data_IF_079854965124
#
_entry.id   IF_079854965124
#
_cell.length_a   1.000
_cell.length_b   1.000
_cell.length_c   1.000
_cell.angle_alpha   90.00
_cell.angle_beta   90.00
_cell.angle_gamma   90.00
#
_symmetry.space_group_name_H-M   'P 1'
#
loop_
_entity.id
_entity.type
_entity.pdbx_description
1 polymer ?
#
# COMPACT_ATOMS: atom_id res chain seq x y z
N UNK A 1 -8.47 7.22 -24.64
CA UNK A 1 -7.89 7.05 -23.30
C UNK A 1 -8.38 8.29 -21.72
N UNK A 2 -8.77 7.40 -20.86
CA UNK A 2 -8.90 8.18 -20.09
C UNK A 2 -8.17 8.96 -19.67
N UNK A 3 -8.62 10.02 -18.48
CA UNK A 3 -7.73 10.71 -17.55
C UNK A 3 -6.98 10.02 -16.69
N UNK A 4 -7.81 9.10 -15.76
CA UNK A 4 -7.38 8.18 -14.77
C UNK A 4 -6.52 6.93 -15.32
N UNK A 5 -6.69 6.60 -16.55
CA UNK A 5 -5.68 5.41 -17.07
C UNK A 5 -4.14 5.95 -17.44
N UNK A 6 -4.11 8.00 -17.69
CA UNK A 6 -3.22 8.87 -18.37
C UNK A 6 -2.53 8.74 -16.96
N UNK A 7 -3.00 8.85 -15.95
CA UNK A 7 -2.42 9.61 -14.61
C UNK A 7 -1.44 7.91 -14.28
N UNK A 8 -2.12 6.86 -13.91
CA UNK A 8 -1.73 5.59 -13.75
C UNK A 8 -0.19 5.36 -15.11
N UNK A 9 -0.60 5.35 -15.91
CA UNK A 9 0.33 5.21 -17.08
C UNK A 9 1.54 6.52 -16.48
N UNK A 10 1.71 7.60 -16.28
CA UNK A 10 2.14 8.68 -15.71
C UNK A 10 3.38 8.12 -14.07
N UNK A 11 2.50 6.95 -13.45
CA UNK A 11 2.97 6.82 -12.25
C UNK A 11 4.01 5.60 -12.81
N UNK A 12 3.92 4.66 -13.42
CA UNK A 12 4.85 3.08 -14.37
C UNK A 12 5.89 4.55 -14.77
N UNK A 13 5.76 5.44 -15.62
CA UNK A 13 6.99 6.30 -16.12
C UNK A 13 7.90 7.01 -15.05
N UNK A 14 7.23 7.43 -13.80
CA UNK A 14 7.97 8.29 -12.89
C UNK A 14 8.88 6.97 -11.69
N UNK A 15 8.44 5.48 -12.01
CA UNK A 15 9.37 4.53 -11.18
C UNK A 15 10.78 4.47 -11.57
N UNK A 16 11.28 4.40 -13.15
CA UNK A 16 12.54 4.51 -13.88
C UNK A 16 12.92 5.34 -13.43
N UNK A 17 11.95 6.67 -13.30
CA UNK A 17 12.49 8.33 -13.08
C UNK A 17 13.29 8.22 -11.82
N UNK A 18 12.49 7.83 -10.48
CA UNK A 18 12.42 7.85 -9.43
C UNK A 18 14.18 7.13 -9.00
N UNK A 19 13.96 5.96 -9.45
CA UNK A 19 15.66 5.05 -9.71
C UNK A 19 16.72 5.92 -9.94
N UNK A 20 16.47 6.58 -10.75
CA UNK A 20 17.52 7.26 -11.81
C UNK A 20 18.25 8.12 -11.08
N UNK A 21 17.38 9.14 -10.58
CA UNK A 21 17.24 10.27 -9.41
C UNK A 21 17.78 9.86 -7.42
N UNK A 22 17.81 8.92 -7.74
CA UNK A 22 17.85 7.94 -6.07
C UNK A 22 19.22 7.36 -6.12
N UNK A 23 19.62 7.10 -7.36
CA UNK A 23 21.02 6.24 -7.38
C UNK A 23 22.12 7.08 -7.71
N UNK A 24 21.81 8.42 -8.40
CA UNK A 24 23.01 9.56 -7.63
C UNK A 24 23.37 10.60 -6.76
N UNK A 25 22.14 9.52 -5.82
CA UNK A 25 22.34 10.38 -4.48
C UNK A 25 21.58 11.12 -4.20
N UNK A 26 20.63 11.98 -5.04
CA UNK A 26 19.88 13.14 -4.68
C UNK A 26 18.38 12.24 -4.43
N UNK A 27 18.64 12.52 -2.75
CA UNK A 27 17.54 12.09 -1.63
C UNK A 27 16.25 12.91 -2.30
N UNK A 28 16.16 14.38 -1.68
CA UNK A 28 15.33 15.12 -1.88
C UNK A 28 14.91 15.18 -3.17
N UNK A 29 15.18 15.61 -4.29
CA UNK A 29 14.36 15.21 -5.71
C UNK A 29 13.70 13.26 -6.15
N UNK A 30 14.65 12.53 -5.68
CA UNK A 30 13.93 11.25 -5.22
C UNK A 30 12.34 10.85 -4.43
N UNK A 31 12.46 11.66 -3.47
CA UNK A 31 11.49 12.12 -1.99
C UNK A 31 10.46 12.39 -2.73
N UNK A 32 10.78 13.48 -3.91
CA UNK A 32 9.81 14.43 -4.29
C UNK A 32 8.91 13.32 -6.04
N UNK A 33 9.23 12.74 -6.20
CA UNK A 33 8.62 11.91 -7.40
C UNK A 33 7.89 10.95 -6.97
N UNK A 34 8.15 10.19 -5.27
CA UNK A 34 8.00 9.04 -4.86
C UNK A 34 6.24 9.99 -4.24
N UNK A 35 6.25 11.48 -4.11
CA UNK A 35 5.42 11.89 -3.26
C UNK A 35 4.36 12.46 -4.26
N UNK A 36 5.19 12.51 -5.41
CA UNK A 36 4.23 13.00 -6.76
C UNK A 36 3.57 11.95 -6.83
N UNK A 37 3.59 10.68 -7.18
CA UNK A 37 3.20 9.46 -7.63
C UNK A 37 1.79 9.22 -6.49
N UNK A 38 2.19 9.04 -5.35
CA UNK A 38 1.16 8.92 -4.16
C UNK A 38 0.05 10.06 -4.43
N UNK A 39 0.14 11.06 -4.38
CA UNK A 39 -0.56 12.57 -5.10
C UNK A 39 -1.02 12.03 -6.13
N UNK A 40 -0.82 11.80 -7.06
CA UNK A 40 -1.67 11.39 -8.29
C UNK A 40 -2.35 10.08 -8.09
N UNK A 41 -2.11 9.14 -7.23
CA UNK A 41 -2.81 7.71 -6.95
C UNK A 41 -4.28 8.71 -6.00
N UNK A 42 -4.29 9.68 -5.58
CA UNK A 42 -5.20 10.35 -4.58
C UNK A 42 -6.31 11.11 -5.84
N UNK A 43 -5.80 11.64 -6.72
CA UNK A 43 -6.43 12.62 -7.36
C UNK A 43 -6.86 11.80 -8.48
N UNK A 44 -6.01 10.70 -9.21
CA UNK A 44 -7.13 9.72 -10.36
C UNK A 44 -7.78 9.03 -9.82
N UNK A 45 -8.05 8.50 -8.29
CA UNK A 45 -9.33 7.53 -7.88
C UNK A 45 -9.93 8.71 -7.10
N UNK A 46 -10.07 10.33 -7.19
CA UNK A 46 -11.01 10.89 -6.96
C UNK A 46 -11.57 11.78 -8.20
N UNK A 47 -10.69 11.78 -9.01
CA UNK A 47 -11.55 12.46 -9.99
C UNK A 47 -12.21 10.92 -11.12
N UNK A 48 -11.75 9.18 -10.91
CA UNK A 48 -12.77 8.70 -11.72
C UNK A 48 -13.72 8.08 -11.04
N UNK A 49 -13.97 8.67 -9.02
CA UNK A 49 -15.12 8.33 -8.65
C UNK A 49 -16.26 9.58 -9.08
N UNK A 50 -15.77 10.62 -8.83
CA UNK A 50 -16.25 12.05 -9.21
C UNK A 50 -16.38 12.45 -10.73
N UNK A 51 -16.20 12.05 -11.90
CA UNK A 51 -16.55 11.58 -13.43
C UNK A 51 -17.22 10.57 -13.64
N UNK A 52 -17.53 9.45 -12.86
CA UNK A 52 -17.89 8.74 -13.28
C UNK A 52 -17.01 7.35 -14.26
N UNK A 53 -15.63 8.01 -14.13
CA UNK A 53 -15.03 7.28 -15.39
C UNK A 53 -14.09 6.10 -14.90
N UNK A 54 -14.80 4.97 -13.97
CA UNK A 54 -13.92 3.74 -13.53
C UNK A 54 -14.20 2.70 -14.29
N UNK A 55 -12.87 2.84 -14.80
CA UNK A 55 -12.31 1.59 -16.27
C UNK A 55 -11.90 0.51 -15.57
N UNK A 56 -12.68 -0.61 -15.79
CA UNK A 56 -12.34 -1.98 -15.42
C UNK A 56 -10.39 -2.15 -15.35
N UNK A 57 -9.80 -1.66 -16.90
CA UNK A 57 -8.66 -1.84 -16.91
C UNK A 57 -7.79 -0.94 -15.38
N UNK A 58 -8.30 0.23 -15.91
CA UNK A 58 -7.54 1.50 -14.38
C UNK A 58 -7.66 0.99 -12.49
N UNK A 59 -8.96 0.70 -12.71
CA UNK A 59 -8.96 -0.57 -11.54
C UNK A 59 -7.97 -1.89 -11.06
N UNK A 60 -7.15 -2.55 -12.13
CA UNK A 60 -6.51 -3.38 -12.01
C UNK A 60 -4.76 -2.81 -12.12
N UNK A 61 -4.34 -1.74 -12.48
CA UNK A 61 -3.27 -1.07 -13.13
C UNK A 61 -2.70 -0.38 -11.90
N UNK A 62 -3.94 0.46 -11.39
CA UNK A 62 -3.50 1.88 -10.26
C UNK A 62 -2.84 0.76 -9.11
N UNK A 63 -3.51 -0.26 -8.59
CA UNK A 63 -2.61 -1.13 -7.36
C UNK A 63 -1.39 -1.92 -7.78
N UNK A 64 -1.70 -2.38 -9.01
CA UNK A 64 -0.14 -2.71 -9.81
C UNK A 64 0.77 -1.47 -9.76
N UNK A 65 0.81 -0.67 -10.20
CA UNK A 65 1.43 0.82 -10.28
C UNK A 65 2.04 1.37 -8.86
N UNK A 66 1.14 1.49 -7.66
CA UNK A 66 1.14 1.72 -5.98
C UNK A 66 2.54 0.94 -5.83
N UNK A 67 2.03 -0.84 -6.13
CA UNK A 67 2.65 -1.85 -5.26
C UNK A 67 4.11 -1.63 -6.45
N UNK A 68 4.40 -0.99 -7.32
CA UNK A 68 5.26 -1.55 -8.02
C UNK A 68 6.43 0.01 -7.83
N UNK A 69 5.87 0.86 -7.40
CA UNK A 69 6.54 1.85 -7.24
C UNK A 69 7.16 1.54 -5.61
N UNK A 70 5.82 0.94 -4.47
CA UNK A 70 7.02 0.51 -3.10
C UNK A 70 7.70 -0.36 -2.88
N UNK A 71 7.43 -1.11 -3.83
CA UNK A 71 8.82 -2.41 -3.87
C UNK A 71 9.90 -1.62 -4.04
N UNK A 72 10.06 -0.75 -5.25
CA UNK A 72 10.92 -0.15 -5.62
C UNK A 72 11.86 0.57 -5.19
N UNK A 73 10.80 1.20 -4.33
CA UNK A 73 11.67 2.01 -2.89
C UNK A 73 12.15 1.40 -1.76
N UNK A 74 11.64 0.24 -1.56
CA UNK A 74 11.95 -0.43 -0.47
C UNK A 74 13.69 -1.52 -1.13
N UNK A 75 13.83 -1.09 -2.17
CA UNK A 75 14.78 -2.58 -3.36
C UNK A 75 15.97 -1.46 -3.47
N UNK A 76 15.47 0.38 -3.27
CA UNK A 76 16.16 1.27 -3.78
C UNK A 76 17.38 1.68 -2.30
N UNK A 77 16.31 1.27 -0.66
CA UNK A 77 16.82 2.13 0.47
C UNK A 77 17.68 0.47 0.95
N UNK A 78 17.30 -0.76 0.47
CA UNK A 78 18.30 -2.12 1.02
C UNK A 78 19.24 -1.86 -0.15
N UNK A 79 19.57 -1.25 -1.16
CA UNK A 79 20.57 -1.19 -2.18
C UNK A 79 21.75 -0.48 -1.66
N UNK A 80 21.01 0.78 -1.44
CA UNK A 80 21.78 1.96 -0.55
C UNK A 80 21.99 1.69 1.42
N UNK A 81 21.78 0.06 1.82
CA UNK A 81 22.36 0.15 2.62
C UNK A 81 21.09 0.83 3.92
N UNK A 82 19.99 1.83 4.10
CA UNK A 82 18.90 2.05 4.40
C UNK A 82 17.97 1.20 5.37
N UNK A 83 18.09 0.53 4.80
CA UNK A 83 16.67 -0.51 5.58
C UNK A 83 17.67 -1.83 5.71
N UNK A 84 17.63 -2.49 6.89
CA UNK A 84 17.80 -3.60 6.92
C UNK A 84 17.05 -4.97 6.15
N UNK A 85 17.89 -5.92 5.68
CA UNK A 85 17.43 -7.20 4.83
C UNK A 85 16.22 -8.30 5.76
N UNK A 86 16.41 -7.82 7.17
CA UNK A 86 15.48 -8.58 7.84
C UNK A 86 14.14 -7.45 7.67
N UNK A 87 13.72 -6.09 8.18
CA UNK A 87 12.89 -5.44 8.13
C UNK A 87 12.10 -5.03 7.27
N UNK A 88 13.16 -5.44 5.79
CA UNK A 88 12.56 -5.47 4.16
C UNK A 88 11.95 -6.99 4.05
N UNK A 89 12.69 -7.55 4.57
CA UNK A 89 11.90 -9.27 4.86
C UNK A 89 10.36 -9.64 5.57
N UNK A 90 10.34 -8.33 6.53
CA UNK A 90 9.35 -8.28 7.45
C UNK A 90 7.89 -7.65 6.97
N UNK A 91 8.43 -6.79 6.15
CA UNK A 91 7.33 -5.99 5.36
C UNK A 91 6.99 -6.74 4.03
N UNK A 92 7.80 -7.26 3.06
CA UNK A 92 7.28 -7.98 2.65
C UNK A 92 6.42 -9.52 2.93
N UNK A 93 6.55 -10.20 3.83
CA UNK A 93 6.03 -11.30 4.43
C UNK A 93 4.82 -10.84 5.14
N UNK A 94 4.53 -9.42 5.44
CA UNK A 94 3.20 -8.72 5.92
C UNK A 94 1.83 -8.34 4.47
N UNK A 95 2.64 -8.01 3.83
CA UNK A 95 2.08 -7.60 2.79
C UNK A 95 1.73 -8.76 1.69
N UNK A 96 2.66 -9.71 1.47
CA UNK A 96 1.99 -11.41 1.32
C UNK A 96 0.91 -11.95 2.26
N UNK A 97 1.31 -11.77 3.26
CA UNK A 97 0.22 -12.25 4.08
C UNK A 97 -1.29 -11.77 4.12
N UNK A 98 -1.19 -10.68 4.16
CA UNK A 98 -2.45 -9.49 4.13
C UNK A 98 -3.40 -10.15 2.41
N UNK A 99 -2.31 -10.07 1.51
CA UNK A 99 -3.44 -10.66 0.18
C UNK A 99 -3.77 -11.92 0.39
N UNK A 100 -2.66 -13.05 0.82
CA UNK A 100 -2.54 -14.37 0.50
C UNK A 100 -4.33 -14.59 1.83
N UNK A 101 -4.35 -14.08 2.99
CA UNK A 101 -5.23 -13.62 3.53
C UNK A 101 -6.64 -13.75 2.61
N UNK A 102 -6.31 -12.06 2.15
CA UNK A 102 -7.63 -11.43 1.55
C UNK A 102 -8.05 -12.71 0.40
N UNK A 103 -7.29 -13.06 -0.09
CA UNK A 103 -7.78 -14.40 -1.24
C UNK A 103 -8.14 -15.52 -0.81
N UNK A 104 -7.61 -15.67 -0.10
CA UNK A 104 -8.08 -17.59 0.37
C UNK A 104 -9.50 -16.89 1.31
N UNK A 105 -9.95 -15.76 1.93
CA UNK A 105 -11.07 -15.64 2.16
C UNK A 105 -12.38 -15.38 1.16
N UNK A 106 -11.63 -14.48 0.13
CA UNK A 106 -12.96 -14.68 -1.24
C UNK A 106 -13.35 -16.19 -1.38
N UNK A 107 -12.00 -16.92 -1.99
CA UNK A 107 -12.44 -18.33 -2.44
C UNK A 107 -12.98 -18.68 -1.55
N UNK A 108 -13.79 -18.72 -0.24
CA UNK A 108 -14.50 -19.66 0.91
C UNK A 108 -15.82 -18.74 0.26
N UNK A 109 -15.92 -18.03 -0.21
CA UNK A 109 -17.41 -17.04 0.18
C UNK A 109 -17.55 -16.60 1.37
N UNK A 110 -16.85 -16.52 1.84
CA UNK A 110 -16.95 -15.81 3.54
C UNK A 110 -17.13 -14.00 3.13
N UNK A 111 -17.88 -13.82 3.64
CA UNK A 111 -17.84 -12.21 4.09
C UNK A 111 -16.42 -12.12 4.41
N UNK A 112 -15.80 -10.77 3.61
CA UNK A 112 -14.73 -10.15 4.18
C UNK A 112 -15.30 -8.95 5.20
N UNK A 113 -14.21 -8.76 6.38
CA UNK A 113 -14.07 -7.52 7.07
C UNK A 113 -14.16 -6.52 6.28
N UNK A 114 -15.46 -5.57 7.09
CA UNK A 114 -14.99 -4.00 6.24
C UNK A 114 -13.87 -3.52 6.23
N UNK A 115 -13.39 -2.81 5.72
CA UNK A 115 -12.20 -1.63 5.70
C UNK A 115 -12.38 -1.38 6.90
N UNK A 116 -11.80 -1.11 8.12
CA UNK A 116 -12.01 -0.82 9.62
C UNK A 116 -10.38 0.53 9.67
N UNK A 117 -10.79 1.46 10.32
CA UNK A 117 -9.85 2.43 10.54
C UNK A 117 -8.29 1.80 10.95
N UNK A 118 -8.50 0.85 11.62
CA UNK A 118 -7.18 0.22 12.65
C UNK A 118 -6.10 -0.02 11.14
N UNK A 119 -6.44 -0.65 9.84
CA UNK A 119 -5.89 -0.78 9.02
C UNK A 119 -5.51 0.38 8.26
N UNK A 120 -5.98 0.93 8.45
CA UNK A 120 -5.63 2.32 7.14
C UNK A 120 -4.59 3.23 8.49
N UNK A 121 -4.82 2.80 9.40
CA UNK A 121 -3.29 3.52 10.64
C UNK A 121 -2.47 2.77 10.46
N UNK A 122 -2.44 1.47 10.34
CA UNK A 122 -1.19 0.91 10.37
C UNK A 122 -0.35 1.20 9.23
N UNK A 123 -0.99 1.40 7.93
CA UNK A 123 -0.41 1.93 6.24
C UNK A 123 0.49 3.38 6.40
N UNK A 124 -0.67 4.16 7.07
CA UNK A 124 0.29 5.76 7.50
C UNK A 124 1.40 5.45 8.44
N UNK A 125 1.45 4.62 9.49
CA UNK A 125 2.52 4.57 10.20
C UNK A 125 3.57 3.65 9.46
N UNK A 126 2.96 2.81 8.27
CA UNK A 126 4.18 2.42 7.78
C UNK A 126 4.72 3.68 6.32
N UNK A 127 3.84 3.95 6.26
CA UNK A 127 4.41 5.46 5.24
C UNK A 127 5.16 6.38 5.95
N UNK A 128 5.35 6.72 7.06
CA UNK A 128 6.09 7.68 7.85
C UNK A 128 7.17 6.93 8.03
N UNK A 129 7.32 5.62 8.47
CA UNK A 129 8.72 4.99 8.79
C UNK A 129 9.51 4.63 7.33
N UNK A 130 8.83 4.35 6.03
CA UNK A 130 9.74 4.16 5.39
C UNK A 130 10.47 6.11 5.08
N UNK A 131 9.63 6.82 4.94
CA UNK A 131 10.07 8.23 5.34
C UNK A 131 10.68 8.64 5.61
N UNK A 132 11.08 8.11 7.13
CA UNK A 132 12.15 8.55 7.85
C UNK A 132 13.22 7.29 7.99
N UNK A 133 13.28 6.66 6.84
CA UNK A 133 14.16 5.39 6.47
C UNK A 133 14.76 6.47 5.52
N UNK A 134 14.08 6.54 4.48
CA UNK A 134 14.29 7.98 3.63
C UNK A 134 15.19 9.04 3.99
N UNK A 135 15.19 9.45 4.77
CA UNK A 135 15.89 11.08 5.10
C UNK A 135 16.66 10.67 6.66
N UNK A 136 17.21 8.94 6.70
CA UNK A 136 18.15 8.68 7.78
C UNK A 136 17.98 8.96 8.94
N UNK A 137 16.50 9.53 9.72
CA UNK A 137 16.63 9.87 10.86
C UNK A 137 16.69 9.01 11.99
N UNK A 138 17.67 9.46 12.87
CA UNK A 138 18.38 8.60 14.04
C UNK A 138 17.37 7.62 14.62
N UNK A 139 16.14 7.65 14.63
CA UNK A 139 14.97 6.95 15.12
C UNK A 139 14.00 6.22 14.29
N UNK A 140 14.12 6.24 12.66
CA UNK A 140 14.00 5.72 12.00
C UNK A 140 13.86 4.21 11.71
N UNK A 141 14.64 3.77 12.58
CA UNK A 141 14.46 1.57 12.53
C UNK A 141 14.36 1.10 13.26
N UNK A 142 14.11 2.19 14.64
CA UNK A 142 13.30 1.45 16.01
C UNK A 142 11.40 1.83 15.13
N UNK A 143 11.47 3.10 15.28
CA UNK A 143 9.92 3.00 14.70
C UNK A 143 9.02 2.33 13.37
N UNK A 144 9.86 1.95 12.59
CA UNK A 144 10.02 0.94 11.67
C UNK A 144 9.78 -0.58 12.01
N UNK A 145 10.36 -1.04 13.38
CA UNK A 145 10.13 -2.07 13.33
C UNK A 145 9.13 -1.86 14.76
N UNK A 146 8.51 -1.13 15.25
CA UNK A 146 7.67 -0.42 15.60
C UNK A 146 6.45 -0.41 14.79
N UNK A 147 6.15 -0.13 13.94
CA UNK A 147 5.49 0.03 12.42
C UNK A 147 4.95 -1.59 12.21
N UNK A 148 5.75 -2.26 11.76
CA UNK A 148 6.21 -3.59 11.66
C UNK A 148 5.43 -4.47 12.44
N UNK A 149 5.82 -4.46 13.74
CA UNK A 149 5.23 -5.07 14.91
C UNK A 149 3.31 -4.95 15.44
N UNK A 150 3.28 -3.49 14.94
CA UNK A 150 2.11 -2.95 15.15
C UNK A 150 1.14 -3.67 13.91
N UNK A 151 1.61 -3.53 13.02
CA UNK A 151 1.25 -4.20 11.33
C UNK A 151 0.81 -5.98 11.60
N UNK A 152 1.71 -6.35 11.93
CA UNK A 152 1.55 -8.25 12.29
C UNK A 152 0.39 -8.01 13.57
N UNK A 153 0.20 -7.69 14.50
CA UNK A 153 -0.91 -7.39 15.72
C UNK A 153 -2.18 -7.06 14.37
N UNK A 154 -2.40 -6.16 14.06
CA UNK A 154 -3.49 -5.77 13.36
C UNK A 154 -3.88 -6.63 12.18
N UNK A 155 -3.18 -7.47 11.77
CA UNK A 155 -3.17 -8.59 10.69
C UNK A 155 -3.57 -9.53 11.42
N UNK A 156 -3.19 -10.12 12.28
CA UNK A 156 -3.95 -11.14 13.44
C UNK A 156 -5.20 -10.58 13.93
N UNK A 157 -5.58 -9.54 14.23
CA UNK A 157 -6.88 -8.64 15.14
C UNK A 157 -7.79 -8.83 13.72
N UNK A 158 -7.40 -8.41 12.07
CA UNK A 158 -8.54 -8.82 11.05
C UNK A 158 -8.52 -10.29 11.00
N UNK A 159 -7.45 -11.51 11.09
CA UNK A 159 -7.95 -12.70 11.09
C UNK A 159 -9.09 -12.90 12.33
N UNK A 160 -9.13 -12.66 13.32
CA UNK A 160 -9.98 -13.15 14.38
C UNK A 160 -11.37 -12.35 14.12
N UNK A 161 -11.14 -10.90 14.08
CA UNK A 161 -12.74 -10.40 13.61
C UNK A 161 -13.33 -11.42 12.02
N UNK A 162 -12.52 -11.76 11.87
CA UNK A 162 -13.17 -12.26 9.99
C UNK A 162 -13.34 -13.88 11.23
N UNK A 163 -12.97 -14.72 11.75
CA UNK A 163 -13.11 -15.74 12.60
C UNK A 163 -14.65 -15.42 12.74
N UNK A 164 -14.75 -14.78 13.89
CA UNK A 164 -16.40 -13.75 14.53
C UNK A 164 -17.02 -13.73 13.62
N UNK A 165 -17.06 -13.48 12.44
CA UNK A 165 -18.14 -12.92 11.78
C UNK A 165 -18.64 -14.11 10.94
N UNK A 166 -17.60 -14.82 10.50
CA UNK A 166 -18.25 -16.29 9.84
C UNK A 166 -18.79 -17.52 10.90
N UNK A 167 -18.30 -16.90 11.86
CA UNK A 167 -18.90 -17.82 13.34
C UNK A 167 -20.21 -17.40 13.58
N UNK A 168 -20.25 -16.08 13.30
CA UNK A 168 -21.93 -15.74 14.29
C UNK A 168 -23.22 -16.02 13.00
N UNK A 169 -22.77 -15.87 12.10
CA UNK A 169 -23.79 -16.40 10.95
C UNK A 169 -24.67 -14.93 10.18
N UNK A 170 -23.78 -13.99 11.20
CA UNK A 170 -24.52 -13.18 10.69
C UNK A 170 -24.92 -12.33 9.52
N UNK A 171 -26.44 -11.58 8.57
CA UNK A 171 -26.69 -11.87 8.00
C UNK A 171 -25.67 -11.10 7.22
N UNK A 172 -25.63 -11.13 5.68
CA UNK A 172 -24.69 -10.90 4.26
C UNK A 172 -24.96 -8.88 4.74
N UNK A 173 -24.49 -8.95 4.98
CA UNK A 173 -23.81 -7.01 4.51
C UNK A 173 -23.85 -7.16 3.03
N UNK A 174 -25.23 -6.74 3.11
CA UNK A 174 -25.68 -6.05 1.53
C UNK A 174 -24.60 -5.10 0.99
N UNK A 175 -24.36 -5.24 0.02
CA UNK A 175 -23.30 -3.72 -0.41
C UNK A 175 -24.30 -2.70 -1.12
N UNK A 176 -23.48 -1.28 -0.41
CA UNK A 176 -24.11 -0.12 -0.46
C UNK A 176 -25.18 -0.17 -1.50
N UNK A 177 -25.68 0.45 -1.36
CA UNK A 177 -27.12 0.49 -2.61
C UNK A 177 -26.44 1.08 -3.35
N UNK A 178 -25.72 1.14 -4.67
CA UNK A 178 -25.73 1.79 -6.02
C UNK A 178 -27.00 2.51 -5.82
N UNK A 179 -26.41 4.18 -5.62
CA UNK A 179 -27.21 5.10 -6.12
C UNK A 179 -26.44 5.97 -6.88
#
# INVERSE_FOLDING_TARGET
MNLPNLLTSLRFVMIPFYVAVFAKGHLIPAFLVVALAGVTDVLDGYIARRSGQVTAIGMMLDPLADKLMFITVIISLLAADFLSWAAAGAIFLRDLGMIAGGLFFHFRGKQTVPANWMGKLTTVLFYIGIMLVFFKAPFAELYLWGAIAFSFITSIMYILMFKALNKKGLPKQQPPATL
#
